data_IF_941017309766
#
_entry.id   IF_941017309766
#
_cell.length_a   1.000
_cell.length_b   1.000
_cell.length_c   1.000
_cell.angle_alpha   90.00
_cell.angle_beta   90.00
_cell.angle_gamma   90.00
#
_symmetry.space_group_name_H-M   'P 1'
#
loop_
_entity.id
_entity.type
_entity.pdbx_description
1 polymer ?
#
# COMPACT_ATOMS: atom_id res chain seq x y z
N UNK A 1 -4.66 -22.19 -21.51
CA UNK A 1 -5.94 -21.12 -21.40
C UNK A 1 -5.15 -19.80 -21.81
N UNK A 2 -6.19 -19.78 -23.02
CA UNK A 2 -6.50 -18.70 -23.71
C UNK A 2 -7.12 -17.15 -22.43
N UNK A 3 -6.63 -16.51 -22.22
CA UNK A 3 -7.15 -15.32 -20.96
C UNK A 3 -7.39 -14.07 -22.35
N UNK A 4 -8.80 -14.52 -22.57
CA UNK A 4 -8.91 -12.74 -23.51
C UNK A 4 -9.07 -11.51 -22.22
N UNK A 5 -8.36 -10.36 -22.94
CA UNK A 5 -8.19 -9.30 -22.10
C UNK A 5 -9.24 -8.55 -22.91
N UNK A 6 -10.13 -7.97 -22.34
CA UNK A 6 -11.44 -7.39 -22.99
C UNK A 6 -10.61 -6.22 -22.49
N UNK A 7 -10.11 -5.33 -23.23
CA UNK A 7 -9.63 -3.99 -23.21
C UNK A 7 -10.63 -2.54 -23.15
N UNK A 8 -10.77 -2.89 -21.53
CA UNK A 8 -11.71 -1.47 -20.99
C UNK A 8 -10.63 -0.48 -20.79
N UNK A 9 -11.00 0.16 -21.78
CA UNK A 9 -10.16 1.89 -21.75
C UNK A 9 -9.11 2.14 -21.00
N UNK A 10 -7.88 1.88 -20.49
CA UNK A 10 -7.14 2.34 -19.59
C UNK A 10 -7.02 3.60 -19.75
N UNK A 11 -7.66 4.51 -18.93
CA UNK A 11 -6.86 5.95 -18.62
C UNK A 11 -5.74 6.10 -18.55
N UNK A 12 -4.93 6.33 -19.40
CA UNK A 12 -3.67 6.74 -19.66
C UNK A 12 -2.68 7.17 -18.27
N UNK A 13 -2.62 5.86 -16.79
CA UNK A 13 -1.41 5.87 -16.25
C UNK A 13 0.28 5.66 -17.03
N UNK A 14 0.77 6.54 -17.02
CA UNK A 14 2.19 6.84 -18.21
C UNK A 14 3.11 5.17 -17.71
N UNK A 15 2.43 4.37 -19.27
CA UNK A 15 3.09 3.00 -19.15
C UNK A 15 4.25 3.00 -18.93
N UNK A 16 5.29 2.54 -17.62
CA UNK A 16 6.83 2.72 -17.62
C UNK A 16 7.67 1.87 -19.09
N UNK A 17 8.19 2.90 -19.78
CA UNK A 17 8.48 2.70 -21.02
C UNK A 17 9.42 2.14 -21.03
N UNK A 18 10.20 2.21 -20.00
CA UNK A 18 11.80 1.21 -19.97
C UNK A 18 11.21 -0.02 -19.61
N UNK A 19 12.47 -1.14 -19.88
CA UNK A 19 12.71 -2.48 -18.91
C UNK A 19 12.64 -2.53 -17.77
N UNK A 20 11.54 -3.48 -16.88
CA UNK A 20 11.87 -4.00 -15.56
C UNK A 20 13.53 -3.80 -15.21
N UNK A 21 14.10 -3.52 -14.45
CA UNK A 21 15.46 -4.19 -13.98
C UNK A 21 15.39 -5.47 -13.25
N UNK A 22 16.64 -5.92 -12.92
CA UNK A 22 16.53 -7.06 -11.87
C UNK A 22 16.40 -6.58 -10.47
N UNK A 23 17.00 -5.19 -10.00
CA UNK A 23 16.88 -4.92 -8.48
C UNK A 23 15.32 -4.21 -8.64
N UNK A 24 14.58 -4.05 -10.17
CA UNK A 24 13.35 -3.66 -9.62
C UNK A 24 12.37 -5.30 -9.17
N UNK A 25 12.91 -6.43 -10.22
CA UNK A 25 12.25 -7.54 -9.93
C UNK A 25 12.73 -7.97 -8.47
N UNK A 26 13.80 -7.87 -7.67
CA UNK A 26 14.11 -8.17 -6.55
C UNK A 26 13.43 -7.45 -5.73
N UNK A 27 13.29 -6.18 -5.47
CA UNK A 27 12.02 -5.60 -4.83
C UNK A 27 10.58 -5.42 -5.03
N UNK A 28 10.14 -5.90 -6.19
CA UNK A 28 9.02 -6.56 -6.09
C UNK A 28 8.55 -7.94 -5.55
N UNK A 29 10.01 -8.86 -5.59
CA UNK A 29 9.35 -10.36 -5.11
C UNK A 29 9.55 -10.27 -3.39
N UNK A 30 10.47 -9.14 -3.05
CA UNK A 30 10.49 -8.69 -1.81
C UNK A 30 9.48 -8.46 -0.96
N UNK A 31 8.67 -7.31 -1.67
CA UNK A 31 7.54 -6.07 -1.13
C UNK A 31 5.99 -6.93 -1.47
N UNK A 32 5.73 -7.87 -2.13
CA UNK A 32 5.15 -9.04 -2.18
C UNK A 32 4.73 -10.07 -1.42
N UNK A 33 5.86 -10.25 -0.68
CA UNK A 33 5.94 -11.34 0.72
C UNK A 33 5.26 -10.33 1.48
N UNK A 34 5.96 -9.04 1.93
CA UNK A 34 5.20 -8.64 2.92
C UNK A 34 3.58 -8.07 2.92
N UNK A 35 3.24 -7.86 1.53
CA UNK A 35 1.95 -7.60 1.30
C UNK A 35 1.26 -9.15 1.36
N UNK A 36 1.81 -10.54 1.30
CA UNK A 36 1.15 -11.44 1.72
C UNK A 36 1.12 -12.06 3.13
N UNK A 37 2.07 -11.28 4.23
CA UNK A 37 2.33 -11.74 5.49
C UNK A 37 1.24 -11.11 5.85
N UNK A 38 0.75 -9.95 5.21
CA UNK A 38 -0.50 -9.48 5.97
C UNK A 38 -1.81 -10.13 5.82
N UNK A 39 -2.14 -11.26 5.36
CA UNK A 39 -2.80 -12.00 5.50
C UNK A 39 -2.78 -12.98 6.65
N UNK A 40 -1.79 -13.16 7.23
CA UNK A 40 -1.80 -13.90 8.53
C UNK A 40 -1.72 -13.09 9.81
N UNK A 41 -2.39 -13.94 11.07
CA UNK A 41 -1.65 -13.21 12.40
C UNK A 41 -0.42 -13.75 12.56
N UNK A 42 0.01 -12.31 12.24
CA UNK A 42 1.49 -12.07 12.55
C UNK A 42 1.99 -12.09 13.76
N UNK A 43 2.36 -12.92 14.75
CA UNK A 43 3.19 -12.36 15.83
C UNK A 43 4.80 -12.82 16.25
N UNK A 44 5.20 -11.66 16.56
CA UNK A 44 6.75 -11.92 16.93
C UNK A 44 7.23 -11.96 15.66
N UNK A 45 6.63 -11.44 14.58
CA UNK A 45 7.45 -11.58 12.90
C UNK A 45 7.21 -13.68 13.24
N UNK A 46 6.13 -14.10 13.48
CA UNK A 46 5.82 -15.84 12.99
C UNK A 46 4.46 -15.83 12.70
N UNK A 47 4.64 -16.27 10.89
CA UNK A 47 3.69 -16.31 10.34
C UNK A 47 3.81 -17.65 9.03
N UNK A 48 4.72 -18.46 9.76
CA UNK A 48 4.72 -19.65 9.09
C UNK A 48 6.19 -18.93 7.84
N UNK A 49 6.02 -19.51 6.36
CA UNK A 49 6.84 -19.26 5.53
C UNK A 49 7.29 -17.86 4.71
N UNK A 50 5.82 -16.91 5.10
CA UNK A 50 6.06 -15.32 4.78
C UNK A 50 6.65 -14.44 5.81
N UNK A 51 7.40 -15.27 6.85
CA UNK A 51 7.77 -14.70 8.22
C UNK A 51 9.27 -15.05 8.02
N UNK A 52 9.56 -16.21 6.62
CA UNK A 52 11.03 -16.97 6.70
C UNK A 52 12.03 -16.18 5.51
N UNK A 53 13.00 -16.52 5.31
CA UNK A 53 13.64 -16.34 4.04
C UNK A 53 14.16 -15.15 3.83
N UNK A 54 13.70 -14.33 3.11
CA UNK A 54 14.00 -12.99 3.00
C UNK A 54 13.30 -11.58 3.82
N UNK A 55 12.37 -12.31 4.36
CA UNK A 55 11.70 -11.34 5.07
C UNK A 55 12.14 -11.70 7.00
N UNK A 56 13.11 -12.73 6.96
CA UNK A 56 13.32 -12.71 8.18
C UNK A 56 14.38 -12.00 8.89
N UNK A 57 14.02 -12.50 10.61
CA UNK A 57 14.77 -10.76 11.47
C UNK A 57 14.06 -9.37 10.90
N UNK A 58 12.81 -9.25 10.40
CA UNK A 58 11.54 -8.38 10.90
C UNK A 58 12.01 -8.25 12.40
N UNK A 59 11.21 -6.80 12.71
CA UNK A 59 10.50 -6.58 14.06
C UNK A 59 9.34 -6.36 13.83
N UNK A 60 8.42 -7.10 14.77
CA UNK A 60 6.85 -6.26 14.03
C UNK A 60 6.61 -5.42 15.13
N UNK A 61 6.56 -4.15 14.83
CA UNK A 61 5.87 -3.25 15.82
C UNK A 61 5.01 -3.17 15.98
N UNK A 62 3.93 -2.98 15.27
CA UNK A 62 2.34 -3.33 15.46
C UNK A 62 1.72 -4.28 14.46
N UNK A 63 0.92 -5.30 14.88
CA UNK A 63 -0.35 -5.53 14.37
C UNK A 63 -1.55 -5.04 14.32
N UNK A 64 -2.47 -4.72 13.97
CA UNK A 64 -3.84 -4.08 13.88
C UNK A 64 -4.41 -4.57 12.75
N UNK A 65 -5.98 -5.22 13.76
CA UNK A 65 -7.16 -5.78 13.26
C UNK A 65 -7.83 -4.94 13.37
N UNK A 66 -9.22 -4.72 12.81
CA UNK A 66 -10.19 -3.80 13.15
C UNK A 66 -11.65 -5.09 12.95
N UNK A 67 -12.63 -4.71 13.49
CA UNK A 67 -13.64 -5.55 13.65
C UNK A 67 -14.49 -5.70 12.09
N UNK A 68 -15.06 -6.19 11.84
CA UNK A 68 -16.64 -5.81 11.14
C UNK A 68 -17.69 -4.32 11.43
N UNK A 69 -17.36 -3.61 10.62
CA UNK A 69 -17.95 -3.87 8.92
C UNK A 69 -16.88 -3.83 8.26
N UNK A 70 -15.41 -3.10 8.18
CA UNK A 70 -14.48 -2.83 7.43
C UNK A 70 -13.41 -3.72 7.29
N UNK A 71 -13.08 -4.36 8.32
CA UNK A 71 -11.88 -5.60 8.47
C UNK A 71 -10.82 -4.89 7.64
N UNK A 72 -10.58 -3.84 8.35
CA UNK A 72 -9.25 -3.36 8.21
C UNK A 72 -7.91 -4.19 8.94
N UNK A 73 -6.54 -4.61 8.42
CA UNK A 73 -6.14 -5.76 8.68
C UNK A 73 -4.73 -5.20 8.11
N UNK A 74 -4.01 -5.19 9.06
CA UNK A 74 -2.31 -4.99 8.30
C UNK A 74 -1.44 -5.05 9.73
N UNK A 75 -0.01 -4.18 9.67
CA UNK A 75 0.74 -4.57 10.31
C UNK A 75 2.12 -3.10 10.10
N UNK A 76 2.46 -2.28 11.11
CA UNK A 76 4.09 -1.95 11.17
C UNK A 76 4.77 -2.90 11.22
N UNK A 77 6.00 -2.98 10.56
CA UNK A 77 7.36 -3.80 11.06
C UNK A 77 8.56 -2.67 10.79
N UNK A 78 9.48 -3.21 10.91
CA UNK A 78 10.96 -2.93 10.58
C UNK A 78 11.68 -3.73 10.31
N UNK A 79 12.93 -4.03 9.13
CA UNK A 79 13.25 -5.22 8.99
C UNK A 79 14.88 -4.11 8.69
N UNK A 80 16.04 -4.08 9.87
CA UNK A 80 17.38 -3.88 9.82
C UNK A 80 18.11 -4.01 8.43
N UNK A 81 18.08 -5.32 8.31
CA UNK A 81 18.97 -5.47 6.99
C UNK A 81 18.05 -4.68 5.95
N UNK A 82 17.15 -4.56 5.29
CA UNK A 82 16.38 -3.68 4.35
C UNK A 82 16.50 -2.34 4.55
N UNK A 83 16.87 -1.62 5.84
CA UNK A 83 16.82 -0.33 6.23
C UNK A 83 15.58 0.06 5.84
N UNK A 84 14.68 -0.59 6.44
CA UNK A 84 13.26 -0.11 5.84
C UNK A 84 12.14 -0.24 7.63
N UNK A 85 11.11 0.73 7.25
CA UNK A 85 10.06 0.87 7.98
C UNK A 85 8.69 0.69 6.97
N UNK A 86 7.97 -0.55 7.28
CA UNK A 86 7.26 -1.35 6.27
C UNK A 86 5.43 -0.84 7.09
N UNK A 87 5.06 -0.67 6.49
CA UNK A 87 3.15 -0.31 6.49
C UNK A 87 2.98 -1.52 5.21
N UNK A 88 2.43 -2.76 5.80
CA UNK A 88 1.77 -4.17 4.66
C UNK A 88 0.10 -3.99 5.17
N UNK A 89 -0.86 -3.20 4.09
CA UNK A 89 -2.22 -4.02 4.85
C UNK A 89 -2.58 -4.88 3.67
N UNK A 90 -3.58 -5.70 4.33
CA UNK A 90 -4.33 -6.89 4.10
C UNK A 90 -5.26 -6.25 2.76
N UNK A 91 -5.67 -7.13 2.06
CA UNK A 91 -6.86 -6.98 1.21
C UNK A 91 -8.05 -7.64 1.97
N UNK A 92 -9.13 -7.68 1.27
CA UNK A 92 -10.05 -8.62 2.05
C UNK A 92 -10.31 -10.00 1.24
N UNK A 93 -10.83 -11.49 2.51
CA UNK A 93 -10.55 -12.86 1.95
C UNK A 93 -11.47 -12.33 1.17
N UNK A 94 -12.57 -11.81 0.91
CA UNK A 94 -13.50 -12.13 -0.58
C UNK A 94 -13.50 -10.98 -1.52
N UNK A 95 -12.58 -11.17 -2.52
CA UNK A 95 -12.11 -10.41 -3.65
C UNK A 95 -13.48 -10.70 -4.91
N UNK A 96 -14.24 -11.60 -4.88
CA UNK A 96 -15.04 -12.46 -5.49
C UNK A 96 -16.34 -10.72 -5.13
N UNK A 97 -16.47 -10.78 -4.22
CA UNK A 97 -17.77 -9.61 -3.28
C UNK A 97 -17.06 -8.52 -3.85
N UNK A 98 -15.97 -8.08 -3.80
CA UNK A 98 -15.24 -7.01 -3.64
C UNK A 98 -15.83 -6.37 -5.76
N UNK A 99 -15.38 -7.30 -6.47
CA UNK A 99 -15.69 -7.05 -8.00
C UNK A 99 -16.85 -7.17 -8.33
N UNK A 100 -17.64 -8.03 -7.33
CA UNK A 100 -19.47 -7.46 -7.37
C UNK A 100 -19.78 -6.75 -7.22
N UNK A 101 -19.55 -6.19 -5.85
CA UNK A 101 -20.13 -4.82 -5.13
C UNK A 101 -19.09 -3.93 -5.18
N UNK A 102 -18.25 -3.50 -6.89
CA UNK A 102 -17.42 -2.45 -6.97
C UNK A 102 -18.86 -1.25 -7.51
N UNK A 103 -20.03 -1.34 -6.27
CA UNK A 103 -20.45 0.43 -6.60
C UNK A 103 -19.48 1.15 -6.79
N UNK A 104 -19.56 1.81 -8.04
CA UNK A 104 -18.78 3.06 -8.07
C UNK A 104 -19.20 4.47 -7.32
N UNK A 105 -19.18 4.02 -5.79
CA UNK A 105 -19.41 5.35 -5.33
C UNK A 105 -18.04 6.07 -4.71
N UNK A 106 -17.97 7.30 -5.14
CA UNK A 106 -16.46 7.78 -5.16
C UNK A 106 -16.90 8.67 -4.36
N UNK A 107 -16.44 9.23 -3.02
CA UNK A 107 -16.39 10.19 -2.57
C UNK A 107 -15.20 11.28 -2.26
N UNK A 108 -15.25 12.90 -2.25
CA UNK A 108 -13.73 12.97 -2.38
C UNK A 108 -13.25 13.00 -1.75
N UNK A 109 -11.84 13.21 -2.01
CA UNK A 109 -10.21 13.00 -1.42
C UNK A 109 -10.07 14.01 -0.51
N UNK A 110 -9.74 14.97 -1.03
CA UNK A 110 -9.32 15.90 -0.20
C UNK A 110 -9.71 17.66 -0.69
N UNK A 111 -10.16 18.90 0.00
CA UNK A 111 -10.66 20.13 -0.40
C UNK A 111 -9.09 20.45 -1.15
N UNK A 112 -7.63 20.09 -0.39
CA UNK A 112 -6.73 20.55 -1.12
C UNK A 112 -6.22 20.04 -3.03
N UNK A 113 -7.29 19.25 -2.99
CA UNK A 113 -6.95 18.49 -4.20
C UNK A 113 -8.18 18.58 -5.16
N UNK A 114 -8.45 19.32 -5.76
CA UNK A 114 -10.07 19.64 -5.92
C UNK A 114 -10.43 18.51 -7.43
N UNK A 115 -11.48 18.52 -7.41
CA UNK A 115 -12.01 17.24 -8.53
C UNK A 115 -11.49 15.47 -7.67
N UNK A 116 -10.46 15.79 -7.21
CA UNK A 116 -10.20 14.18 -6.61
C UNK A 116 -10.79 13.68 -6.00
N UNK A 117 -11.21 12.57 -6.58
CA UNK A 117 -12.23 11.92 -6.00
C UNK A 117 -11.59 9.80 -5.92
N UNK A 118 -11.87 9.28 -4.72
CA UNK A 118 -11.52 8.13 -4.47
C UNK A 118 -12.42 7.12 -4.02
N UNK A 119 -12.61 5.92 -4.21
CA UNK A 119 -13.41 4.81 -3.90
C UNK A 119 -13.65 4.88 -2.27
N UNK A 120 -14.80 5.00 -1.86
CA UNK A 120 -15.42 5.15 -0.72
C UNK A 120 -15.14 4.09 0.14
N UNK A 121 -15.47 2.94 0.08
CA UNK A 121 -15.36 1.63 0.67
C UNK A 121 -13.69 1.71 1.25
N UNK A 122 -12.70 2.36 0.35
CA UNK A 122 -11.31 2.17 0.55
C UNK A 122 -10.75 2.92 1.36
N UNK A 123 -11.49 3.96 1.16
CA UNK A 123 -10.80 5.52 2.23
C UNK A 123 -11.61 5.39 3.09
N UNK A 124 -12.81 4.70 3.63
CA UNK A 124 -13.53 5.02 4.76
C UNK A 124 -13.04 3.64 5.69
N UNK A 125 -12.34 2.59 4.60
CA UNK A 125 -11.29 1.63 5.61
C UNK A 125 -10.19 2.16 6.05
N UNK A 126 -9.70 2.90 4.86
CA UNK A 126 -8.34 3.33 5.42
C UNK A 126 -8.19 4.13 6.98
N UNK A 127 -9.41 4.84 6.69
CA UNK A 127 -9.43 6.07 7.50
C UNK A 127 -9.86 5.67 9.15
N UNK A 128 -10.31 4.23 9.19
CA UNK A 128 -10.04 3.35 10.94
C UNK A 128 -8.83 3.52 11.35
N UNK A 129 -7.95 3.34 10.44
CA UNK A 129 -6.60 3.24 11.24
C UNK A 129 -5.35 4.37 10.85
N UNK A 130 -5.71 5.61 10.07
CA UNK A 130 -5.14 6.34 9.47
C UNK A 130 -4.29 7.16 10.56
N UNK A 131 -5.11 7.70 11.50
CA UNK A 131 -4.81 8.51 12.30
C UNK A 131 -3.29 7.83 13.25
N UNK A 132 -3.56 6.41 13.95
CA UNK A 132 -2.93 5.93 14.99
C UNK A 132 -1.54 5.38 14.15
N UNK A 133 -2.13 4.70 12.81
CA UNK A 133 -0.43 4.32 11.82
C UNK A 133 0.56 4.98 11.21
N UNK A 134 -0.38 6.38 10.87
CA UNK A 134 0.46 7.84 10.34
C UNK A 134 1.24 8.21 11.33
N UNK A 135 1.04 8.20 12.73
CA UNK A 135 1.32 9.12 13.89
C UNK A 135 2.53 7.71 14.39
N UNK A 136 2.26 6.90 14.23
CA UNK A 136 3.28 6.03 14.91
C UNK A 136 4.61 5.59 13.31
N UNK A 137 4.09 5.72 12.12
CA UNK A 137 5.33 5.24 11.16
C UNK A 137 6.08 7.14 11.24
N UNK A 138 5.44 8.15 11.92
CA UNK A 138 5.77 9.68 12.12
C UNK A 138 6.99 9.81 13.16
N UNK A 139 7.09 8.30 14.24
CA UNK A 139 7.82 8.45 15.42
C UNK A 139 8.94 7.76 14.99
N UNK A 140 8.80 5.99 14.23
CA UNK A 140 9.36 5.63 13.34
C UNK A 140 10.32 6.13 12.43
N UNK A 141 9.93 7.05 11.81
CA UNK A 141 11.08 7.61 10.96
C UNK A 141 12.23 8.96 11.76
N UNK A 142 11.16 9.44 12.35
CA UNK A 142 12.36 10.57 13.72
C UNK A 142 13.14 9.41 14.09
N UNK A 143 13.03 7.90 14.84
CA UNK A 143 14.05 7.07 15.63
C UNK A 143 14.90 6.41 14.23
N UNK A 144 14.38 6.50 13.06
CA UNK A 144 15.79 5.77 12.14
C UNK A 144 14.90 6.48 10.86
N UNK A 145 16.09 7.83 10.53
CA UNK A 145 15.87 8.82 9.77
C UNK A 145 17.02 8.80 8.56
N UNK A 146 17.16 7.55 8.26
CA UNK A 146 17.64 6.44 6.90
C UNK A 146 17.33 5.68 6.76
N UNK A 147 16.42 5.32 7.23
CA UNK A 147 15.78 3.96 7.08
C UNK A 147 14.13 4.79 5.67
N UNK A 148 13.94 3.47 4.54
CA UNK A 148 12.86 3.75 3.48
C UNK A 148 11.56 3.82 4.36
N UNK A 149 10.72 4.24 3.76
CA UNK A 149 9.42 3.25 4.39
C UNK A 149 8.47 2.80 3.47
N UNK A 150 8.35 2.06 3.13
CA UNK A 150 7.75 0.88 2.80
C UNK A 150 5.98 0.52 2.74
N UNK A 151 5.25 1.72 1.80
CA UNK A 151 3.50 1.29 2.35
C UNK A 151 3.45 0.13 0.69
N UNK A 152 2.82 -1.21 1.73
CA UNK A 152 2.29 -2.33 0.60
C UNK A 152 1.05 -3.05 0.75
N UNK A 153 0.95 -3.69 -0.30
CA UNK A 153 -0.18 -3.90 0.40
C UNK A 153 -0.69 -4.81 -1.12
N UNK A 154 -1.95 -6.14 -1.36
CA UNK A 154 -2.54 -6.77 -2.17
C UNK A 154 -3.65 -6.55 -2.52
N UNK A 155 -4.20 -6.57 -3.35
CA UNK A 155 -6.16 -6.04 -4.21
C UNK A 155 -6.35 -5.31 -3.31
N UNK A 156 -7.48 -5.02 -2.15
CA UNK A 156 -7.88 -3.60 -1.50
C UNK A 156 -6.45 -3.04 -0.83
N UNK A 157 -5.60 -3.84 0.16
CA UNK A 157 -4.96 -3.79 0.49
C UNK A 157 -3.71 -2.66 -0.20
N UNK A 158 -4.04 -2.45 -1.56
CA UNK A 158 -3.10 -1.92 -2.18
C UNK A 158 -3.47 -0.91 -2.32
N UNK A 159 -4.70 -0.08 -2.19
CA UNK A 159 -5.25 1.25 -2.44
C UNK A 159 -5.19 1.71 -1.19
N UNK A 160 -5.14 0.95 0.01
CA UNK A 160 -5.14 2.09 1.24
C UNK A 160 -3.52 2.15 1.54
N UNK A 161 -2.61 1.13 0.96
CA UNK A 161 -1.18 1.82 0.72
C UNK A 161 -0.36 3.23 0.04
N UNK A 162 -1.52 3.03 -1.02
CA UNK A 162 -1.48 4.08 -1.89
C UNK A 162 -1.93 5.73 -0.51
N UNK A 163 -2.90 5.11 -0.32
CA UNK A 163 -3.34 6.53 0.85
C UNK A 163 -2.44 6.63 1.99
N UNK A 164 -2.26 5.78 2.47
CA UNK A 164 -1.03 5.84 3.45
C UNK A 164 0.08 6.28 3.39
N UNK A 165 0.71 6.44 2.08
CA UNK A 165 1.77 6.88 1.43
C UNK A 165 1.42 8.25 1.02
N UNK A 166 0.21 8.70 0.67
CA UNK A 166 -0.06 10.28 0.63
C UNK A 166 0.16 10.88 1.60
N UNK A 167 -0.34 10.64 3.10
CA UNK A 167 -0.36 11.05 4.16
C UNK A 167 1.14 11.01 5.05
N UNK A 168 2.16 10.38 4.53
CA UNK A 168 2.80 10.17 5.01
C UNK A 168 4.31 11.70 4.09
N UNK A 169 3.92 12.25 3.03
CA UNK A 169 4.25 13.37 2.17
C UNK A 169 4.55 14.46 3.38
N UNK A 170 5.71 14.83 3.39
CA UNK A 170 5.93 16.13 3.66
C UNK A 170 6.64 15.73 5.09
N UNK A 171 6.35 14.61 5.56
CA UNK A 171 6.62 13.86 7.15
C UNK A 171 8.55 14.68 7.15
N UNK A 172 8.12 15.43 8.35
CA UNK A 172 10.05 16.27 8.66
C UNK A 172 10.72 15.05 8.65
N UNK A 173 11.84 14.63 8.47
CA UNK A 173 13.45 13.91 8.17
C UNK A 173 12.68 12.85 7.65
N UNK A 174 12.05 12.26 6.73
CA UNK A 174 11.75 11.58 5.40
C UNK A 174 11.89 11.89 3.93
N UNK A 175 13.30 11.84 3.31
CA UNK A 175 13.41 11.77 2.38
C UNK A 175 12.61 11.60 1.21
N UNK A 176 11.69 12.26 0.24
CA UNK A 176 10.92 12.00 -0.41
C UNK A 176 11.61 10.87 -1.37
N UNK A 177 13.02 10.44 -1.38
CA UNK A 177 13.18 9.10 -2.26
C UNK A 177 12.80 8.11 -1.72
N UNK A 178 13.08 8.05 -0.52
CA UNK A 178 12.75 6.96 0.56
C UNK A 178 11.12 6.78 0.51
N UNK A 179 10.35 7.18 0.33
CA UNK A 179 8.83 7.24 0.69
C UNK A 179 8.90 6.75 -0.67
N UNK A 180 8.08 4.89 -0.80
CA UNK A 180 7.70 4.17 -1.85
C UNK A 180 6.58 3.59 -1.40
N UNK A 181 6.12 3.34 -2.81
CA UNK A 181 4.75 2.08 -2.21
C UNK A 181 4.76 1.30 -3.54
N UNK A 182 4.60 0.25 -3.06
CA UNK A 182 4.28 -0.78 -4.04
C UNK A 182 3.38 -1.97 -3.98
N UNK A 183 2.26 -1.85 -4.89
CA UNK A 183 0.77 -2.53 -5.08
C UNK A 183 1.22 -3.63 -5.88
N UNK A 184 0.24 -4.87 -5.40
CA UNK A 184 0.22 -5.97 -6.25
C UNK A 184 -1.33 -6.24 -6.51
N UNK A 185 -1.78 -6.06 -7.69
CA UNK A 185 -2.85 -6.27 -8.03
C UNK A 185 -4.36 -5.84 -7.65
N UNK A 186 -3.98 -4.45 -7.21
CA UNK A 186 -5.02 -3.41 -6.85
C UNK A 186 -5.84 -2.87 -7.97
N UNK A 187 -6.78 -2.58 -7.46
CA UNK A 187 -7.71 -2.08 -7.64
C UNK A 187 -8.13 -0.65 -8.18
N UNK A 188 -8.67 0.09 -8.90
CA UNK A 188 -9.24 1.36 -8.87
C UNK A 188 -9.27 2.47 -7.86
N UNK A 189 -8.21 3.08 -7.86
CA UNK A 189 -8.43 3.66 -6.19
C UNK A 189 -9.01 5.16 -6.07
N UNK A 190 -9.33 5.76 -7.46
CA UNK A 190 -9.89 6.91 -7.60
C UNK A 190 -9.87 7.11 -9.33
N UNK A 191 -10.55 8.52 -9.48
CA UNK A 191 -11.08 9.14 -10.56
C UNK A 191 -9.56 9.59 -10.95
N UNK A 192 -9.78 10.24 -12.50
CA UNK A 192 -8.66 10.46 -12.86
C UNK A 192 -7.98 11.54 -12.21
N UNK A 193 -8.28 12.95 -11.88
CA UNK A 193 -7.98 14.09 -11.09
C UNK A 193 -7.41 13.29 -10.07
N UNK A 194 -7.46 12.39 -9.24
CA UNK A 194 -7.23 11.31 -8.29
C UNK A 194 -5.51 11.05 -8.43
N UNK A 195 -5.65 10.43 -9.80
CA UNK A 195 -4.80 9.80 -10.67
C UNK A 195 -3.62 10.64 -10.68
N UNK A 196 -4.20 11.94 -11.91
CA UNK A 196 -3.17 13.10 -12.05
C UNK A 196 -2.83 13.44 -10.55
N UNK A 197 -2.94 13.75 -9.79
CA UNK A 197 -2.52 14.08 -8.55
C UNK A 197 -0.98 13.33 -7.46
N UNK A 198 -1.86 11.67 -8.10
CA UNK A 198 -0.39 11.00 -7.55
C UNK A 198 0.56 11.01 -8.57
N UNK A 199 0.19 10.96 -10.14
CA UNK A 199 1.73 11.40 -10.83
C UNK A 199 2.25 12.65 -10.66
N UNK A 200 1.40 13.93 -10.36
CA UNK A 200 2.29 14.86 -9.92
C UNK A 200 2.97 15.13 -9.03
N UNK A 201 2.37 14.13 -8.13
CA UNK A 201 3.37 14.35 -6.64
C UNK A 201 4.72 14.25 -6.68
N UNK A 202 5.38 13.72 -7.82
CA UNK A 202 7.04 12.98 -8.12
C UNK A 202 7.19 11.84 -7.25
N UNK A 203 6.20 11.18 -6.03
CA UNK A 203 7.02 10.33 -5.24
C UNK A 203 6.35 8.97 -6.23
N UNK A 204 7.27 7.98 -5.89
CA UNK A 204 7.76 6.45 -6.41
C UNK A 204 6.00 5.57 -6.04
N UNK A 205 5.28 4.97 -6.99
CA UNK A 205 4.07 4.53 -6.65
C UNK A 205 4.45 3.19 -7.15
N UNK A 206 4.98 2.19 -7.40
CA UNK A 206 4.99 1.22 -8.30
C UNK A 206 3.92 0.43 -7.77
N UNK A 207 3.10 0.02 -9.27
CA UNK A 207 1.58 -0.37 -9.45
C UNK A 207 2.11 -2.02 -10.27
N UNK A 208 1.81 -3.56 -9.29
CA UNK A 208 2.37 -4.41 -10.07
C UNK A 208 0.92 -5.68 -10.58
#
# INVERSE_FOLDING_TARGET
LTVNMILIDASSIYRRQNPVSETDIREFKLWVKYASAAYCDVKDWKCGKACEGDTAGTRLIKFFQQSVPRDNNGFVAINDKERAIIIAYRGTSDIQSIIQDFQLNLTPYSPSVPDAKVHFGFYATYNDTREEITSLVKRLVKDNPSYKVISTGHSLGGALAVFQTLDLIGTPGLNPSNLLTYTFGEPRSGNNAFAKFIINSGYKFFRV
#
